data_IF_165697464259
#
_entry.id   IF_165697464259
#
_cell.length_a   1.000
_cell.length_b   1.000
_cell.length_c   1.000
_cell.angle_alpha   90.00
_cell.angle_beta   90.00
_cell.angle_gamma   90.00
#
_symmetry.space_group_name_H-M   'P 1'
#
loop_
_entity.id
_entity.type
_entity.pdbx_description
1 polymer ?
#
# COMPACT_ATOMS: atom_id res chain seq x y z
N UNK A 1 4.12 30.64 -17.56
CA UNK A 1 5.57 31.05 -16.69
C UNK A 1 6.47 30.25 -16.97
N UNK A 2 8.03 30.56 -16.96
CA UNK A 2 8.91 29.10 -16.47
C UNK A 2 9.01 29.16 -14.84
N UNK A 3 8.85 28.31 -14.46
CA UNK A 3 9.20 27.64 -12.87
C UNK A 3 7.75 27.70 -12.48
N UNK A 4 6.49 27.67 -12.93
CA UNK A 4 5.33 27.16 -12.38
C UNK A 4 5.47 25.67 -11.58
N UNK A 5 4.51 25.39 -10.71
CA UNK A 5 4.36 23.82 -10.50
C UNK A 5 3.60 23.05 -11.13
N UNK A 6 4.68 22.16 -11.36
CA UNK A 6 4.18 20.82 -12.74
C UNK A 6 3.13 20.01 -12.23
N UNK A 7 2.32 20.01 -10.75
CA UNK A 7 2.05 19.52 -10.21
C UNK A 7 0.37 19.88 -10.49
N UNK A 8 -0.18 21.32 -10.05
CA UNK A 8 -0.93 22.01 -10.29
C UNK A 8 -1.26 23.45 -10.83
N UNK A 9 -0.08 23.43 -11.59
CA UNK A 9 -0.15 25.07 -12.28
C UNK A 9 -0.26 26.52 -11.52
N UNK A 10 -1.15 26.27 -10.58
CA UNK A 10 -1.82 27.55 -10.13
C UNK A 10 -0.45 28.58 -9.40
N UNK A 11 0.59 27.67 -8.80
CA UNK A 11 1.56 28.70 -8.27
C UNK A 11 3.06 28.45 -8.71
N UNK A 12 3.75 29.47 -8.38
CA UNK A 12 5.28 28.90 -8.90
C UNK A 12 5.41 27.94 -7.71
N UNK A 13 7.17 27.22 -8.50
CA UNK A 13 7.50 26.29 -7.98
C UNK A 13 8.64 27.16 -6.55
N UNK A 14 8.88 26.18 -5.95
CA UNK A 14 9.34 26.11 -4.63
C UNK A 14 10.07 25.19 -4.04
N UNK A 15 9.88 23.62 -4.41
CA UNK A 15 10.46 22.96 -4.17
C UNK A 15 10.67 21.73 -5.22
N UNK A 16 11.86 21.22 -5.70
CA UNK A 16 12.38 20.58 -6.69
C UNK A 16 12.11 18.87 -6.10
N UNK A 17 11.98 17.79 -6.93
CA UNK A 17 12.02 16.85 -6.40
C UNK A 17 13.80 15.97 -6.76
N UNK A 18 14.41 15.46 -5.81
CA UNK A 18 15.34 15.26 -6.03
C UNK A 18 15.51 13.92 -6.79
N UNK A 19 14.58 12.95 -7.35
CA UNK A 19 14.27 11.76 -8.09
C UNK A 19 14.05 11.74 -9.55
N UNK A 20 13.70 12.97 -9.67
CA UNK A 20 13.21 12.94 -11.32
C UNK A 20 13.49 14.58 -11.56
N UNK A 21 13.70 15.73 -10.90
CA UNK A 21 13.80 16.95 -11.26
C UNK A 21 12.50 17.59 -11.25
N UNK A 22 11.70 17.49 -11.16
CA UNK A 22 9.98 17.90 -11.33
C UNK A 22 9.85 19.25 -9.76
N UNK A 23 9.58 20.57 -10.72
CA UNK A 23 9.74 21.51 -10.05
C UNK A 23 8.17 21.64 -9.37
N UNK A 24 7.93 21.87 -8.17
CA UNK A 24 6.29 22.21 -7.14
C UNK A 24 6.48 23.06 -6.21
N UNK A 25 4.97 23.93 -6.09
CA UNK A 25 5.37 24.81 -5.14
C UNK A 25 4.78 24.56 -3.62
N UNK A 26 4.40 23.50 -3.26
CA UNK A 26 4.08 23.27 -1.89
C UNK A 26 4.17 21.42 -1.63
N UNK A 27 4.45 21.44 -0.50
CA UNK A 27 4.73 19.78 0.24
C UNK A 27 3.71 18.94 -0.58
N UNK A 28 2.51 19.23 -0.35
CA UNK A 28 1.21 18.37 -1.06
C UNK A 28 1.33 18.40 -2.64
N UNK A 29 1.79 19.07 -3.26
CA UNK A 29 2.48 18.57 -4.86
C UNK A 29 3.78 17.84 -4.52
N UNK A 30 4.29 17.62 -3.88
CA UNK A 30 5.49 16.97 -3.89
C UNK A 30 5.17 15.35 -3.33
N UNK A 31 4.23 15.24 -2.38
CA UNK A 31 3.82 14.40 -2.08
C UNK A 31 3.19 13.62 -2.64
N UNK A 32 1.82 14.11 -3.52
CA UNK A 32 1.10 13.49 -4.42
C UNK A 32 2.31 13.01 -6.22
N UNK A 33 2.91 13.85 -6.23
CA UNK A 33 3.89 13.41 -7.23
C UNK A 33 4.69 12.10 -7.24
N UNK A 34 5.35 11.84 -5.45
CA UNK A 34 6.08 10.78 -5.27
C UNK A 34 5.25 9.58 -5.56
N UNK A 35 3.66 9.79 -5.68
CA UNK A 35 3.04 8.22 -6.38
C UNK A 35 3.59 8.26 -7.42
N UNK A 36 3.54 8.46 -8.46
CA UNK A 36 3.92 8.56 -10.29
C UNK A 36 5.19 9.49 -10.24
N UNK A 37 5.97 8.96 -8.98
CA UNK A 37 7.92 9.96 -9.46
C UNK A 37 8.60 8.23 -10.34
N UNK A 38 8.67 8.39 -11.48
CA UNK A 38 9.19 8.02 -12.10
C UNK A 38 11.23 8.82 -12.42
N UNK A 39 11.93 7.73 -11.73
CA UNK A 39 13.42 8.00 -11.70
C UNK A 39 13.65 8.67 -13.41
N UNK A 40 14.07 9.79 -13.60
CA UNK A 40 14.21 10.77 -14.88
C UNK A 40 15.36 10.17 -15.23
N UNK A 41 15.65 9.25 -16.58
CA UNK A 41 17.11 9.22 -17.06
C UNK A 41 18.09 10.45 -17.57
N UNK A 42 19.07 10.15 -17.81
CA UNK A 42 19.90 11.66 -17.89
C UNK A 42 19.59 11.76 -19.70
N UNK A 43 18.33 12.04 -20.18
CA UNK A 43 18.83 12.94 -21.66
C UNK A 43 18.88 14.18 -21.66
N UNK A 44 19.61 14.08 -23.05
CA UNK A 44 20.60 15.51 -23.22
C UNK A 44 19.47 16.38 -23.84
N UNK A 45 19.74 18.12 -24.09
CA UNK A 45 19.03 18.79 -24.79
C UNK A 45 18.00 19.04 -25.29
N UNK A 46 17.54 20.37 -25.43
CA UNK A 46 16.57 21.16 -26.00
C UNK A 46 15.36 21.04 -26.59
N UNK A 47 14.49 21.84 -25.85
CA UNK A 47 12.64 21.92 -26.05
C UNK A 47 12.44 22.37 -27.81
N UNK A 48 11.17 21.69 -28.13
CA UNK A 48 10.79 22.05 -29.10
C UNK A 48 9.16 22.39 -28.42
N UNK A 49 8.75 23.66 -29.58
CA UNK A 49 7.66 24.11 -28.93
C UNK A 49 6.59 23.76 -30.29
N UNK A 50 5.75 23.22 -29.73
CA UNK A 50 4.41 23.01 -30.50
C UNK A 50 2.75 23.27 -29.71
N UNK A 51 2.59 24.60 -29.67
CA UNK A 51 1.10 24.80 -29.93
C UNK A 51 -0.23 24.12 -29.04
N UNK A 52 -1.41 25.04 -28.78
CA UNK A 52 -2.53 24.86 -28.25
C UNK A 52 -3.63 24.79 -29.20
N UNK A 53 -4.70 24.80 -29.72
CA UNK A 53 -6.03 25.32 -28.73
C UNK A 53 -6.97 24.58 -28.33
N UNK A 54 -7.57 24.46 -27.16
CA UNK A 54 -8.51 25.31 -26.57
C UNK A 54 -10.25 24.83 -26.94
N UNK A 55 -11.29 24.11 -25.51
CA UNK A 55 -12.29 24.54 -25.52
C UNK A 55 -12.82 24.41 -24.20
N UNK A 56 -13.52 25.35 -23.85
CA UNK A 56 -14.14 25.89 -22.47
C UNK A 56 -14.97 24.34 -21.83
N UNK A 57 -15.13 24.67 -20.57
CA UNK A 57 -16.53 24.63 -20.14
C UNK A 57 -16.31 25.62 -18.73
N UNK A 58 -17.30 26.70 -18.53
CA UNK A 58 -18.27 27.03 -17.09
C UNK A 58 -19.68 27.64 -17.71
N UNK A 59 -20.46 28.15 -16.77
CA UNK A 59 -20.74 27.38 -15.25
C UNK A 59 -21.87 26.19 -15.18
N UNK A 60 -22.72 25.93 -14.83
CA UNK A 60 -23.59 26.80 -13.35
C UNK A 60 -24.02 25.44 -12.31
N UNK A 61 -24.49 25.85 -11.35
CA UNK A 61 -24.72 26.85 -10.20
C UNK A 61 -25.29 25.88 -8.66
N UNK A 62 -24.84 26.03 -7.78
CA UNK A 62 -26.40 26.23 -6.65
C UNK A 62 -26.60 24.92 -5.50
N UNK A 63 -26.17 24.37 -4.54
CA UNK A 63 -27.08 24.43 -3.56
C UNK A 63 -27.32 23.44 -2.80
N UNK A 64 -27.23 22.94 -1.37
CA UNK A 64 -28.15 22.30 -0.20
C UNK A 64 -27.89 20.92 -0.66
N UNK A 65 -27.75 19.94 0.96
CA UNK A 65 -28.36 18.84 1.12
C UNK A 65 -29.04 19.18 2.81
N UNK A 66 -28.91 18.16 3.68
CA UNK A 66 -28.91 16.92 3.58
C UNK A 66 -29.57 15.88 4.36
N UNK A 67 -29.71 14.57 4.10
CA UNK A 67 -30.05 13.59 4.78
C UNK A 67 -32.09 13.03 4.08
N UNK A 68 -32.57 12.34 4.67
CA UNK A 68 -32.09 10.30 4.57
C UNK A 68 -33.16 9.54 3.64
N UNK A 69 -31.92 8.75 3.34
CA UNK A 69 -32.85 7.56 2.53
C UNK A 69 -32.49 6.24 2.59
N UNK A 70 -33.58 5.36 2.85
CA UNK A 70 -33.21 3.89 3.26
C UNK A 70 -32.97 2.95 1.84
N UNK A 71 -32.15 1.73 2.10
CA UNK A 71 -30.90 1.36 0.86
C UNK A 71 -32.43 0.26 -0.16
N UNK A 72 -33.13 1.11 -1.39
CA UNK A 72 -33.10 0.16 -2.50
C UNK A 72 -32.48 0.48 -3.48
N UNK A 73 -31.13 0.16 -3.36
CA UNK A 73 -30.02 0.04 -4.36
C UNK A 73 -29.22 -1.54 -4.48
N UNK A 74 -30.39 -2.59 -5.54
CA UNK A 74 -29.44 -3.54 -6.02
C UNK A 74 -28.17 -3.46 -6.16
N UNK A 75 -27.04 -3.56 -5.20
CA UNK A 75 -26.06 -3.96 -4.56
C UNK A 75 -25.50 -4.75 -5.81
N UNK A 76 -24.48 -4.53 -6.98
CA UNK A 76 -24.04 -5.77 -7.45
C UNK A 76 -23.28 -6.48 -6.47
N UNK A 77 -22.66 -7.67 -6.85
CA UNK A 77 -21.84 -8.51 -6.01
C UNK A 77 -20.29 -7.98 -5.25
N UNK A 78 -20.38 -7.57 -4.44
CA UNK A 78 -19.14 -6.87 -3.90
C UNK A 78 -18.51 -7.79 -3.54
N UNK A 79 -17.80 -8.47 -4.32
CA UNK A 79 -17.23 -10.04 -3.93
C UNK A 79 -16.42 -9.94 -2.44
N UNK A 80 -17.33 -10.53 -1.54
CA UNK A 80 -17.07 -10.80 0.16
C UNK A 80 -16.08 -11.82 0.12
N UNK A 81 -15.00 -11.80 0.62
CA UNK A 81 -14.27 -12.87 1.21
C UNK A 81 -14.83 -14.28 1.58
N UNK A 82 -16.12 -13.96 2.18
CA UNK A 82 -16.93 -15.18 2.40
C UNK A 82 -17.64 -15.78 0.73
N UNK A 83 -17.79 -15.11 0.04
CA UNK A 83 -18.11 -15.34 -1.32
C UNK A 83 -16.37 -16.27 -2.32
N UNK A 84 -15.03 -16.10 -2.03
CA UNK A 84 -14.12 -16.29 -2.53
C UNK A 84 -14.31 -18.22 -1.13
N UNK A 85 -14.22 -17.79 -0.45
CA UNK A 85 -14.16 -19.12 0.94
C UNK A 85 -15.23 -20.09 0.24
N UNK A 86 -16.85 -19.93 -0.02
CA UNK A 86 -17.87 -20.19 -0.74
C UNK A 86 -17.27 -21.07 -1.97
N UNK A 87 -16.25 -20.57 -3.10
CA UNK A 87 -16.27 -21.34 -4.29
C UNK A 87 -15.72 -22.40 -4.54
N UNK A 88 -15.86 -23.39 -5.37
CA UNK A 88 -15.24 -24.98 -5.28
C UNK A 88 -13.97 -24.79 -5.52
N UNK A 89 -13.41 -23.82 -6.02
CA UNK A 89 -11.88 -24.20 -6.79
C UNK A 89 -11.37 -23.56 -5.33
N UNK A 90 -11.49 -22.99 -4.07
CA UNK A 90 -10.93 -22.69 -2.97
C UNK A 90 -10.85 -24.26 -1.92
N UNK A 91 -11.92 -24.86 -1.95
CA UNK A 91 -12.59 -25.74 -1.11
C UNK A 91 -11.44 -26.89 -1.56
N UNK A 92 -11.29 -27.54 -2.81
CA UNK A 92 -10.39 -27.76 -3.72
C UNK A 92 -9.00 -27.95 -3.38
N UNK A 93 -8.52 -26.27 -3.48
CA UNK A 93 -7.07 -26.03 -2.97
C UNK A 93 -7.07 -26.49 -1.85
N UNK A 94 -7.80 -25.82 -0.95
CA UNK A 94 -8.01 -26.20 1.06
C UNK A 94 -7.81 -27.67 1.09
N UNK A 95 -8.41 -28.49 0.69
CA UNK A 95 -8.05 -29.61 0.58
C UNK A 95 -7.23 -30.84 0.11
N UNK A 96 -6.49 -29.64 -1.06
CA UNK A 96 -5.43 -30.61 -1.95
C UNK A 96 -4.04 -30.44 -1.11
N UNK A 97 -4.30 -29.71 -0.37
CA UNK A 97 -2.70 -28.76 0.58
C UNK A 97 -2.99 -27.96 1.92
N UNK A 98 -3.11 -29.32 2.69
CA UNK A 98 -3.40 -29.05 4.06
C UNK A 98 -2.34 -28.36 4.92
N UNK A 99 -1.32 -28.05 4.30
CA UNK A 99 -0.36 -27.23 4.44
C UNK A 99 -0.27 -25.93 4.45
N UNK A 100 -1.00 -25.54 3.52
CA UNK A 100 -1.56 -23.96 2.78
C UNK A 100 -2.52 -23.78 4.09
N UNK A 101 -3.61 -24.70 4.61
CA UNK A 101 -4.59 -24.20 5.82
C UNK A 101 -3.60 -23.74 6.71
N UNK A 102 -2.92 -24.46 7.10
CA UNK A 102 -1.92 -24.21 8.81
C UNK A 102 -1.29 -22.76 8.61
N UNK A 103 -0.84 -22.25 7.51
CA UNK A 103 0.03 -21.24 7.02
C UNK A 103 -0.89 -20.22 7.06
N UNK A 104 -2.19 -20.09 6.16
CA UNK A 104 -3.24 -19.14 6.82
C UNK A 104 -4.10 -19.46 8.22
N UNK A 105 -3.98 -20.03 8.80
CA UNK A 105 -4.31 -19.77 10.00
C UNK A 105 -3.12 -19.04 10.77
N UNK A 106 -1.73 -19.58 11.00
CA UNK A 106 -0.51 -19.05 11.17
C UNK A 106 -0.68 -17.37 11.03
N UNK A 107 -0.65 -16.97 9.92
CA UNK A 107 -1.02 -15.32 9.30
C UNK A 107 -2.29 -15.14 9.96
N UNK A 108 -3.04 -15.67 10.21
CA UNK A 108 -4.49 -15.20 10.98
C UNK A 108 -3.87 -14.61 12.39
N UNK A 109 -3.50 -15.80 13.37
CA UNK A 109 -2.96 -15.87 14.49
C UNK A 109 -2.19 -14.46 14.70
N UNK A 110 -0.94 -14.13 13.92
CA UNK A 110 -0.37 -13.24 14.16
C UNK A 110 -0.99 -12.11 13.57
N UNK A 111 -2.64 -11.94 13.23
CA UNK A 111 -3.67 -11.00 13.54
C UNK A 111 -4.06 -10.41 14.95
N UNK A 112 -4.41 -11.14 15.62
CA UNK A 112 -4.35 -11.19 17.09
C UNK A 112 -4.05 -10.36 18.40
N UNK A 113 -4.48 -9.85 18.71
CA UNK A 113 -3.77 -9.80 20.02
C UNK A 113 -3.12 -10.62 21.04
N UNK A 114 -3.05 -11.93 20.86
CA UNK A 114 -2.16 -12.98 21.45
C UNK A 114 -1.13 -13.30 21.45
N UNK A 115 -0.78 -13.27 19.57
CA UNK A 115 0.34 -12.78 19.17
C UNK A 115 1.09 -11.45 19.38
N UNK A 116 1.01 -10.93 20.14
CA UNK A 116 1.11 -9.10 20.35
C UNK A 116 1.72 -9.31 21.94
N UNK A 117 3.03 -10.29 21.85
CA UNK A 117 4.27 -9.61 23.09
C UNK A 117 4.35 -8.51 22.63
N UNK A 118 3.83 -8.04 24.26
CA UNK A 118 3.71 -6.12 23.95
C UNK A 118 5.46 -5.91 24.25
N UNK A 119 6.14 -5.99 23.29
CA UNK A 119 8.03 -5.63 23.72
C UNK A 119 8.34 -4.12 24.45
N UNK A 120 8.24 -4.41 25.82
CA UNK A 120 8.25 -3.75 26.64
C UNK A 120 9.39 -3.25 26.79
N UNK A 121 10.33 -2.58 25.85
CA UNK A 121 11.55 -1.98 25.72
C UNK A 121 12.15 -0.92 26.89
N UNK A 122 11.99 -1.50 28.53
CA UNK A 122 12.32 -0.57 28.58
C UNK A 122 13.40 0.48 28.41
N UNK A 123 13.58 1.81 28.65
CA UNK A 123 14.02 2.91 28.14
C UNK A 123 15.40 2.77 28.82
N UNK A 124 16.69 2.39 28.33
CA UNK A 124 17.78 1.80 28.79
C UNK A 124 18.50 3.41 29.38
N UNK A 125 18.10 3.17 30.82
CA UNK A 125 18.50 4.30 31.74
C UNK A 125 20.11 4.36 31.78
N UNK A 126 20.48 5.29 31.04
CA UNK A 126 22.13 4.89 30.23
C UNK A 126 23.22 4.51 31.24
N UNK A 127 23.90 4.39 30.90
CA UNK A 127 25.59 4.46 31.66
C UNK A 127 26.39 4.73 30.02
N UNK A 128 26.98 6.09 29.70
CA UNK A 128 27.35 5.73 28.25
C UNK A 128 28.15 7.07 28.08
N UNK A 129 29.16 7.78 28.64
CA UNK A 129 29.67 8.78 28.15
C UNK A 129 30.85 8.48 27.19
N UNK A 130 30.04 9.19 26.15
CA UNK A 130 30.84 8.80 24.62
C UNK A 130 30.96 9.42 23.63
N UNK A 131 32.18 10.39 23.58
CA UNK A 131 32.04 10.88 21.91
C UNK A 131 32.85 10.26 20.71
N UNK A 132 31.11 9.58 20.00
CA UNK A 132 31.47 8.55 19.03
C UNK A 132 30.51 9.17 17.66
N UNK A 133 31.10 9.04 16.64
CA UNK A 133 30.46 9.20 15.21
C UNK A 133 29.98 7.58 15.67
N UNK A 134 28.88 7.60 15.29
CA UNK A 134 28.13 6.28 15.66
C UNK A 134 26.98 5.92 14.87
N UNK A 135 26.66 5.06 13.74
CA UNK A 135 25.27 4.49 13.17
C UNK A 135 24.39 4.72 14.32
N UNK A 136 23.16 5.68 14.44
CA UNK A 136 22.44 5.34 15.35
C UNK A 136 21.61 3.88 15.42
N UNK A 137 22.03 3.29 16.43
CA UNK A 137 21.06 2.19 16.63
C UNK A 137 20.16 1.54 16.77
N UNK A 138 19.77 0.49 16.00
CA UNK A 138 18.45 0.04 15.64
C UNK A 138 17.97 -0.62 17.47
N UNK A 139 17.85 0.72 18.07
CA UNK A 139 16.33 0.53 19.65
C UNK A 139 15.45 0.33 19.24
N UNK A 140 14.90 -1.43 19.98
CA UNK A 140 13.73 -1.40 19.34
C UNK A 140 12.31 -0.75 19.87
N UNK A 141 11.94 0.12 18.63
CA UNK A 141 10.68 1.34 18.91
C UNK A 141 9.75 0.36 19.81
N UNK A 142 9.68 0.69 21.06
CA UNK A 142 8.25 -0.02 21.91
C UNK A 142 7.00 -0.25 20.79
N UNK A 143 6.27 -1.35 20.56
CA UNK A 143 5.21 -1.66 19.61
C UNK A 143 4.08 -0.79 20.18
N UNK A 144 4.12 -0.57 21.18
CA UNK A 144 2.96 0.11 21.97
C UNK A 144 1.76 -0.93 21.73
N UNK A 145 0.60 -0.80 22.42
CA UNK A 145 -0.46 -1.55 22.86
C UNK A 145 -1.02 -2.29 21.77
N UNK A 146 -1.25 -3.49 21.41
CA UNK A 146 -2.04 -3.83 20.31
C UNK A 146 -3.29 -2.79 19.40
N UNK A 147 -3.21 -3.00 18.48
CA UNK A 147 -4.54 -2.57 18.04
C UNK A 147 -4.99 -3.15 16.40
N UNK A 148 -6.40 -3.30 15.99
CA UNK A 148 -6.57 -3.99 15.39
C UNK A 148 -6.02 -3.80 13.95
N UNK A 149 -5.68 -1.99 13.37
CA UNK A 149 -4.75 -2.11 12.85
C UNK A 149 -3.45 -2.38 12.60
N UNK A 150 -3.14 -2.23 13.83
CA UNK A 150 -1.14 -3.02 13.89
C UNK A 150 -1.31 -4.34 13.53
N UNK A 151 -2.10 -4.99 14.27
CA UNK A 151 -2.62 -6.61 13.79
C UNK A 151 -2.73 -7.04 12.56
N UNK A 152 -3.32 -6.42 11.81
CA UNK A 152 -3.63 -6.07 10.35
C UNK A 152 -2.54 -6.16 9.46
N UNK A 153 -1.87 -5.20 10.00
CA UNK A 153 -0.93 -4.61 8.94
C UNK A 153 0.34 -5.66 9.38
N UNK A 154 0.57 -6.55 10.35
CA UNK A 154 1.46 -7.35 10.92
C UNK A 154 0.98 -8.56 9.72
N UNK A 155 0.04 -9.40 10.05
CA UNK A 155 -0.65 -10.23 8.65
C UNK A 155 -0.26 -9.68 7.13
N UNK A 156 -0.39 -8.52 6.88
CA UNK A 156 -0.17 -7.79 5.60
C UNK A 156 0.91 -7.89 5.18
N UNK A 157 1.89 -7.98 6.79
CA UNK A 157 3.55 -8.22 6.31
C UNK A 157 3.87 -9.64 6.36
N UNK A 158 3.15 -10.85 6.79
CA UNK A 158 3.52 -12.01 6.95
C UNK A 158 3.42 -12.27 5.08
N UNK A 159 2.20 -11.60 5.01
CA UNK A 159 1.40 -12.19 3.59
C UNK A 159 2.42 -11.62 2.48
N UNK A 160 2.92 -10.08 2.54
CA UNK A 160 3.79 -9.62 1.87
C UNK A 160 5.27 -10.45 1.72
N UNK A 161 5.73 -10.73 2.66
CA UNK A 161 6.94 -11.46 2.49
C UNK A 161 7.00 -12.72 2.13
N UNK A 162 6.00 -13.86 2.51
CA UNK A 162 5.92 -15.24 1.83
C UNK A 162 5.53 -15.30 0.47
N UNK A 163 5.08 -14.08 0.12
CA UNK A 163 4.51 -13.79 -1.35
C UNK A 163 6.08 -13.27 -2.21
N UNK A 164 6.28 -12.53 -1.68
CA UNK A 164 8.06 -11.73 -2.00
C UNK A 164 8.74 -13.11 -1.77
N UNK A 165 9.26 -14.35 -1.11
CA UNK A 165 10.04 -15.28 -0.68
C UNK A 165 9.12 -16.00 -1.61
N UNK A 166 8.41 -16.29 -2.13
CA UNK A 166 8.14 -17.13 -3.16
C UNK A 166 8.21 -16.40 -4.80
N UNK A 167 8.13 -15.63 -4.97
CA UNK A 167 8.36 -15.16 -6.53
C UNK A 167 9.83 -14.22 -6.22
N UNK A 168 10.79 -14.70 -5.62
CA UNK A 168 12.07 -14.76 -5.28
C UNK A 168 12.81 -15.82 -5.22
N UNK A 169 11.94 -16.60 -5.25
CA UNK A 169 12.54 -18.36 -4.84
C UNK A 169 13.56 -18.99 -3.88
N UNK A 170 13.14 -18.12 -2.55
CA UNK A 170 13.78 -18.67 -1.44
C UNK A 170 13.02 -19.44 -0.74
N UNK A 171 11.03 -19.48 -0.81
CA UNK A 171 10.81 -20.39 -0.27
C UNK A 171 10.10 -21.06 -1.56
N UNK A 172 10.69 -22.66 -1.60
CA UNK A 172 9.97 -23.61 -2.56
C UNK A 172 9.64 -24.69 -2.43
N UNK A 173 8.69 -25.26 -2.62
CA UNK A 173 7.76 -26.37 -2.30
C UNK A 173 6.56 -26.50 -2.50
N UNK A 174 5.59 -27.70 -2.30
CA UNK A 174 4.18 -27.46 -2.23
C UNK A 174 3.37 -26.70 -2.07
N UNK A 175 4.06 -26.67 -0.91
CA UNK A 175 2.71 -25.12 -0.25
C UNK A 175 2.69 -23.82 -0.83
N UNK A 176 4.32 -22.99 -0.95
CA UNK A 176 4.32 -22.15 -1.90
C UNK A 176 3.58 -21.97 -3.44
N UNK A 177 3.74 -22.93 -3.57
CA UNK A 177 2.87 -23.08 -4.67
C UNK A 177 1.67 -23.28 -4.58
N UNK A 178 0.96 -23.77 -3.57
CA UNK A 178 -0.31 -23.75 -3.07
C UNK A 178 -0.99 -21.78 -2.89
N UNK A 179 0.06 -21.46 -2.52
CA UNK A 179 -0.17 -19.97 -2.02
C UNK A 179 -0.23 -19.24 -2.99
N UNK A 180 0.39 -19.48 -4.22
CA UNK A 180 0.71 -18.72 -5.06
C UNK A 180 -0.56 -18.92 -6.10
N UNK A 181 -1.16 -20.07 -5.93
CA UNK A 181 -2.02 -20.81 -6.62
C UNK A 181 -3.77 -20.11 -5.77
N UNK A 182 -3.74 -19.87 -4.59
CA UNK A 182 -4.42 -19.08 -3.74
C UNK A 182 -4.61 -17.53 -3.77
N UNK A 183 -3.43 -17.09 -4.01
CA UNK A 183 -3.37 -15.39 -4.72
C UNK A 183 -3.83 -15.05 -5.89
N UNK A 184 -3.39 -16.17 -6.54
CA UNK A 184 -3.97 -15.99 -8.49
C UNK A 184 -5.41 -16.30 -8.18
N UNK A 185 -5.98 -17.22 -7.72
CA UNK A 185 -7.64 -17.50 -7.15
C UNK A 185 -8.38 -16.10 -6.78
N UNK A 186 -7.71 -15.23 -5.67
CA UNK A 186 -8.18 -14.37 -5.10
C UNK A 186 -7.98 -13.05 -6.08
N UNK A 187 -6.69 -12.70 -6.81
CA UNK A 187 -6.91 -12.56 -7.70
C UNK A 187 -8.04 -12.31 -9.08
N UNK A 188 -8.11 -13.20 -9.52
CA UNK A 188 -8.89 -13.38 -10.19
C UNK A 188 -10.75 -13.07 -10.06
N UNK A 189 -10.95 -13.99 -8.60
CA UNK A 189 -12.13 -13.14 -8.14
C UNK A 189 -12.71 -11.30 -8.04
N UNK A 190 -11.55 -10.75 -7.99
CA UNK A 190 -11.66 -9.30 -8.07
C UNK A 190 -11.54 -8.80 -9.19
N UNK A 191 -11.05 -9.58 -10.63
CA UNK A 191 -10.82 -9.07 -11.82
C UNK A 191 -12.32 -9.29 -12.60
N UNK A 192 -13.00 -10.53 -12.44
CA UNK A 192 -14.43 -11.46 -12.80
C UNK A 192 -15.44 -10.05 -11.87
N UNK A 193 -15.11 -9.04 -11.64
CA UNK A 193 -16.14 -8.20 -11.06
C UNK A 193 -16.06 -7.07 -11.48
N UNK A 194 -15.46 -6.59 -12.34
CA UNK A 194 -15.09 -4.92 -12.70
C UNK A 194 -15.10 -4.96 -14.37
#
# INVERSE_FOLDING_TARGET
MPGSCEVCSLEPSKYRCPTCGLMSCSLACTQSHKIYCAPKPPSNEEPSNTTAPDVDPTPENDTNGPEPAEPTGASAPVMTPAAVAASAEMKELLSQHPELRSQLQDMFQSTLEEEWEESYTAPARGRGRGRGRGRGGFAPRSRGPWTSEKGFNRGLGRVRKLRQDCEEGTETGPAAEAFMRFMALVKKSNSDSA
#
